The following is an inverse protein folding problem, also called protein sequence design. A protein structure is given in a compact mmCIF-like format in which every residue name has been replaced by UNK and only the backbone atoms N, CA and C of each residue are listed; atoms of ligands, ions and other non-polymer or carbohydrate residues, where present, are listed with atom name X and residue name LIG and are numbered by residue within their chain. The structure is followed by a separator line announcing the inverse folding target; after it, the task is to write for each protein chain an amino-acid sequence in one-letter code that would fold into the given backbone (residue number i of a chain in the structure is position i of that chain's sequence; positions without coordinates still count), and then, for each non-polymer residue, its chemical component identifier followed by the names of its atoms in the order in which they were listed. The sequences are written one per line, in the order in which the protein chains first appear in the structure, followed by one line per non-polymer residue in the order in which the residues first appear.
data_IF_164174358762
#
_entry.id   IF_164174358762
#
_cell.length_a   1.000
_cell.length_b   1.000
_cell.length_c   1.000
_cell.angle_alpha   90.00
_cell.angle_beta   90.00
_cell.angle_gamma   90.00
#
_symmetry.space_group_name_H-M   'P 1'
#
loop_
_entity.id
_entity.type
_entity.pdbx_description
1 polymer ?
#
# COMPACT_ATOMS: atom_id res chain seq x y z
N UNK A 1 0.50 18.58 -34.91
CA UNK A 1 1.22 17.19 -34.93
C UNK A 1 0.34 16.42 -34.19
N UNK A 2 -0.44 15.47 -34.90
CA UNK A 2 -0.62 14.00 -33.97
C UNK A 2 -0.04 13.60 -33.28
N UNK A 3 0.31 13.52 -32.07
CA UNK A 3 0.94 12.15 -30.98
C UNK A 3 0.42 11.37 -31.60
N UNK A 4 1.30 9.58 -31.76
CA UNK A 4 1.12 8.62 -32.18
C UNK A 4 0.88 8.17 -30.65
N UNK A 5 0.95 8.61 -29.41
CA UNK A 5 0.67 7.82 -28.00
C UNK A 5 1.11 9.11 -27.47
N UNK A 6 0.78 9.14 -26.18
CA UNK A 6 1.43 9.96 -24.58
C UNK A 6 2.08 9.02 -23.66
N UNK A 7 3.31 10.03 -23.34
CA UNK A 7 3.78 9.07 -21.72
C UNK A 7 3.41 10.06 -20.98
N UNK A 8 3.18 8.73 -20.25
CA UNK A 8 2.81 8.43 -18.95
C UNK A 8 3.85 8.49 -18.03
N UNK A 9 4.16 8.88 -17.18
CA UNK A 9 4.98 8.81 -15.87
C UNK A 9 4.28 8.29 -14.35
N UNK A 10 4.43 7.15 -14.41
CA UNK A 10 3.60 6.69 -13.34
C UNK A 10 4.60 6.40 -12.00
N UNK A 11 4.41 6.79 -10.63
CA UNK A 11 5.06 6.83 -9.37
C UNK A 11 4.06 6.24 -8.80
N UNK A 12 4.11 5.08 -7.80
CA UNK A 12 4.00 4.42 -6.67
C UNK A 12 4.56 4.57 -5.47
N UNK A 13 4.12 5.12 -4.11
CA UNK A 13 4.73 5.51 -3.38
C UNK A 13 4.05 4.72 -2.08
N UNK A 14 4.49 4.18 -1.44
CA UNK A 14 4.05 3.85 -0.10
C UNK A 14 4.49 4.11 1.40
N UNK A 15 3.50 4.07 2.42
CA UNK A 15 3.83 4.75 3.73
C UNK A 15 5.33 3.71 3.79
N UNK A 16 5.64 2.44 3.48
CA UNK A 16 6.57 1.93 4.10
C UNK A 16 7.64 1.58 2.48
N UNK A 17 8.75 2.09 1.80
CA UNK A 17 9.10 2.24 0.93
C UNK A 17 9.71 1.11 0.69
N UNK A 18 10.10 0.11 1.17
CA UNK A 18 11.10 -1.59 1.47
C UNK A 18 10.18 -2.47 0.91
N UNK A 19 9.01 -1.94 0.85
CA UNK A 19 7.91 -3.20 -0.18
C UNK A 19 7.72 -3.00 -1.58
N UNK A 20 8.43 -1.95 -2.27
CA UNK A 20 8.51 -2.06 -3.78
C UNK A 20 10.02 -2.26 -4.51
N UNK A 21 9.67 -3.50 -4.66
CA UNK A 21 10.86 -4.21 -5.51
C UNK A 21 11.44 -3.12 -6.91
N UNK A 22 10.85 -2.28 -7.54
CA UNK A 22 11.70 -1.73 -8.77
C UNK A 22 11.24 -0.59 -8.61
N UNK A 23 11.50 -0.04 -7.55
CA UNK A 23 11.68 1.96 -7.46
C UNK A 23 10.44 2.18 -7.79
N UNK A 24 9.16 1.58 -7.57
CA UNK A 24 7.62 2.32 -7.40
C UNK A 24 7.52 3.11 -9.35
N UNK A 25 8.69 3.30 -9.83
CA UNK A 25 8.21 3.95 -11.46
C UNK A 25 7.97 3.10 -12.53
N UNK A 26 7.09 3.51 -13.46
CA UNK A 26 6.94 2.91 -14.80
C UNK A 26 6.71 4.10 -15.72
N UNK A 27 6.68 3.96 -16.93
CA UNK A 27 6.19 4.88 -17.84
C UNK A 27 5.55 3.76 -18.90
N UNK A 28 4.19 4.32 -19.45
CA UNK A 28 2.63 3.68 -19.78
C UNK A 28 2.67 4.55 -21.54
N UNK A 29 3.15 4.29 -22.09
CA UNK A 29 2.50 5.07 -23.66
C UNK A 29 0.87 4.45 -23.85
N UNK A 30 0.30 5.20 -24.35
CA UNK A 30 -1.06 5.41 -24.56
C UNK A 30 -1.47 5.82 -25.46
N UNK A 31 -2.09 5.60 -26.24
CA UNK A 31 -2.70 5.65 -27.58
C UNK A 31 -3.76 6.87 -27.62
N UNK A 32 -4.44 7.57 -28.39
CA UNK A 32 -5.67 8.63 -28.24
C UNK A 32 -6.36 7.66 -28.13
N UNK A 33 -7.65 7.79 -27.26
CA UNK A 33 -8.96 7.20 -26.90
C UNK A 33 -8.87 5.47 -26.85
N UNK A 34 -7.46 4.95 -26.32
CA UNK A 34 -7.32 3.86 -25.50
C UNK A 34 -6.87 4.21 -24.24
N UNK A 35 -6.90 2.79 -23.62
CA UNK A 35 -6.89 2.69 -22.38
C UNK A 35 -5.59 1.40 -22.02
N UNK A 36 -4.83 1.53 -20.64
CA UNK A 36 -3.78 0.60 -20.56
C UNK A 36 -3.31 -0.11 -19.22
N UNK A 37 -3.42 -1.12 -19.37
CA UNK A 37 -2.71 -1.85 -17.83
C UNK A 37 -1.36 -1.69 -17.58
N UNK A 38 -1.43 -1.72 -16.20
CA UNK A 38 0.49 -1.99 -15.62
C UNK A 38 0.01 -2.45 -14.26
N UNK A 39 1.16 -3.10 -13.60
CA UNK A 39 1.03 -3.88 -12.78
C UNK A 39 2.36 -3.38 -12.03
N UNK A 40 2.11 -2.92 -10.62
CA UNK A 40 3.55 -2.52 -9.53
C UNK A 40 3.37 -4.19 -8.81
N UNK A 41 4.79 -4.60 -8.14
CA UNK A 41 4.80 -5.17 -7.46
C UNK A 41 5.78 -4.94 -6.48
N UNK A 42 4.79 -4.85 -5.04
CA UNK A 42 4.93 -5.10 -4.17
C UNK A 42 4.75 -5.73 -2.88
N UNK A 43 5.85 -6.16 -1.59
CA UNK A 43 5.87 -7.51 -0.92
C UNK A 43 6.37 -6.95 0.37
N UNK A 44 5.66 -6.83 1.39
CA UNK A 44 6.09 -7.08 2.65
C UNK A 44 7.29 -7.76 2.81
N UNK A 45 8.31 -7.21 3.08
CA UNK A 45 9.76 -8.20 4.17
C UNK A 45 8.97 -9.05 4.84
N UNK A 46 9.87 -10.44 4.43
CA UNK A 46 9.68 -11.49 5.26
C UNK A 46 9.37 -11.12 6.21
N UNK A 47 8.54 -12.20 7.10
CA UNK A 47 8.25 -12.31 8.67
C UNK A 47 9.76 -12.59 9.62
N UNK A 48 9.90 -12.61 10.49
CA UNK A 48 8.68 -11.94 11.27
C UNK A 48 8.32 -10.47 11.63
N UNK A 49 8.98 -9.33 10.41
CA UNK A 49 9.16 -8.48 10.63
C UNK A 49 8.09 -7.17 10.65
N UNK A 50 7.33 -7.64 9.76
CA UNK A 50 5.93 -6.72 9.23
C UNK A 50 4.83 -7.00 10.34
N UNK A 51 4.16 -5.97 10.82
CA UNK A 51 3.07 -5.98 11.92
C UNK A 51 1.89 -5.97 11.06
N UNK A 52 0.96 -6.73 12.37
CA UNK A 52 -0.50 -6.38 11.44
C UNK A 52 -0.90 -5.22 11.16
N UNK A 53 -1.97 -4.76 10.37
CA UNK A 53 -2.10 -3.28 9.74
C UNK A 53 -2.37 -3.04 8.94
N UNK A 54 -2.42 -1.60 8.91
CA UNK A 54 -3.48 -0.95 7.43
C UNK A 54 -1.80 -0.13 6.85
N UNK A 55 -1.31 -0.76 5.63
CA UNK A 55 -0.16 -0.11 5.13
C UNK A 55 -0.91 1.24 3.41
N UNK A 56 -0.78 2.03 3.78
CA UNK A 56 -1.17 3.12 2.78
C UNK A 56 -0.01 3.38 1.79
N UNK A 57 -1.05 3.44 0.44
CA UNK A 57 -0.11 3.69 -0.91
C UNK A 57 -0.77 4.51 -2.09
N UNK A 58 -0.12 4.88 -2.40
CA UNK A 58 -1.05 6.37 -3.89
C UNK A 58 0.33 5.91 -4.75
N UNK A 59 -0.49 5.89 -5.68
CA UNK A 59 -0.25 5.63 -7.75
C UNK A 59 -0.63 7.09 -8.15
N UNK A 60 0.86 7.89 -8.42
CA UNK A 60 0.52 9.37 -9.22
C UNK A 60 1.15 9.31 -10.57
N UNK A 61 0.19 9.65 -11.38
CA UNK A 61 0.62 10.03 -12.69
C UNK A 61 0.73 11.22 -13.48
N UNK A 62 1.41 11.13 -14.51
CA UNK A 62 1.87 12.90 -15.19
C UNK A 62 1.70 12.34 -16.51
N UNK A 63 1.37 13.22 -17.29
CA UNK A 63 1.40 13.27 -18.90
C UNK A 63 2.48 14.36 -19.13
N UNK A 64 3.48 13.45 -19.84
CA UNK A 64 4.66 14.57 -20.21
C UNK A 64 4.31 15.42 -21.36
N UNK A 65 3.40 15.55 -22.02
CA UNK A 65 2.46 15.98 -22.79
C UNK A 65 1.80 17.08 -22.12
N UNK A 66 0.76 16.77 -21.82
CA UNK A 66 -0.47 17.94 -21.29
C UNK A 66 0.03 18.51 -19.79
N UNK A 67 1.45 18.02 -19.27
CA UNK A 67 1.41 18.19 -17.96
C UNK A 67 0.42 17.93 -16.61
N UNK A 68 -0.56 17.31 -17.37
CA UNK A 68 -1.59 16.70 -16.48
C UNK A 68 -1.37 15.95 -15.52
N UNK A 69 -1.66 15.75 -14.12
CA UNK A 69 -0.91 15.36 -13.06
C UNK A 69 -2.35 14.57 -12.51
N UNK A 70 -2.66 13.37 -12.25
CA UNK A 70 -3.52 12.74 -10.84
C UNK A 70 -3.07 11.70 -10.31
N UNK A 71 -3.65 10.81 -9.06
CA UNK A 71 -3.60 10.16 -8.65
C UNK A 71 -4.58 9.53 -7.65
N UNK A 72 -4.39 8.02 -7.24
CA UNK A 72 -5.52 7.40 -6.46
C UNK A 72 -4.82 6.90 -5.39
N UNK A 73 -5.42 6.61 -3.98
CA UNK A 73 -4.81 6.02 -3.14
C UNK A 73 -5.81 4.77 -2.52
N UNK A 74 -4.44 4.05 -1.89
CA UNK A 74 -5.08 2.25 -1.51
C UNK A 74 -4.47 2.06 -0.45
N UNK A 75 -5.12 1.04 0.19
CA UNK A 75 -4.62 0.09 1.98
C UNK A 75 -4.51 -1.01 1.16
N UNK A 76 -3.08 -1.58 1.52
CA UNK A 76 -3.15 -2.75 1.88
C UNK A 76 -3.19 -3.37 3.50
N UNK A 77 -4.24 -4.33 3.53
CA UNK A 77 -4.19 -4.67 5.19
C UNK A 77 -3.12 -5.68 5.10
N UNK A 78 -2.66 -6.12 6.12
CA UNK A 78 -2.17 -7.12 7.13
C UNK A 78 -2.32 -7.61 7.66
N UNK A 79 -3.12 -8.80 7.98
CA UNK A 79 -3.85 -9.71 8.94
C UNK A 79 -2.83 -10.82 9.25
N UNK A 80 -2.63 -10.81 11.08
CA UNK A 80 -1.82 -11.41 11.45
C UNK A 80 -2.68 -12.84 11.48
N UNK A 81 -1.54 -13.66 10.69
CA UNK A 81 -1.46 -15.55 10.62
C UNK A 81 -1.15 -16.00 12.03
N UNK A 82 -1.94 -16.62 13.08
CA UNK A 82 -1.29 -17.29 14.47
C UNK A 82 -2.74 -16.89 15.49
N UNK A 83 -2.57 -17.81 16.38
CA UNK A 83 -3.47 -17.46 17.86
C UNK A 83 -2.91 -16.48 18.14
N UNK A 84 -4.30 -15.88 18.61
CA UNK A 84 -3.60 -14.59 19.93
C UNK A 84 -4.21 -15.05 21.43
N UNK A 85 -3.37 -15.56 22.06
CA UNK A 85 -3.44 -15.52 23.41
C UNK A 85 -4.14 -14.48 24.07
N UNK A 86 -4.75 -14.31 24.77
CA UNK A 86 -5.16 -13.69 25.84
C UNK A 86 -4.89 -14.61 27.41
N UNK A 87 -4.24 -13.69 28.14
CA UNK A 87 -3.98 -13.88 29.70
C UNK A 87 -4.21 -12.75 30.56
N UNK A 88 -5.65 -13.20 31.28
CA UNK A 88 -5.56 -12.27 32.04
C UNK A 88 -4.91 -12.46 33.64
N UNK A 89 -4.02 -11.58 33.91
CA UNK A 89 -3.86 -11.37 35.66
C UNK A 89 -5.10 -11.90 36.26
N UNK A 90 -5.51 -12.56 37.30
CA UNK A 90 -6.15 -13.23 38.25
C UNK A 90 -5.99 -11.93 39.23
N UNK A 91 -7.44 -10.79 39.06
CA UNK A 91 -7.29 -10.00 40.38
C UNK A 91 -8.14 -10.28 41.20
N UNK A 92 -7.07 -10.64 42.21
CA UNK A 92 -7.99 -11.35 43.88
C UNK A 92 -8.17 -10.56 44.67
N UNK A 93 -10.03 -10.67 44.17
CA UNK A 93 -10.60 -9.71 45.37
C UNK A 93 -10.86 -10.50 46.26
N UNK A 94 -10.57 -9.93 47.53
CA UNK A 94 -11.12 -10.77 48.80
C UNK A 94 -12.08 -10.30 49.18
N UNK A 95 -13.17 -11.09 49.31
CA UNK A 95 -14.26 -10.62 50.04
C UNK A 95 -14.26 -10.20 51.49
N UNK A 96 -15.11 -9.00 51.68
CA UNK A 96 -14.33 -8.30 53.03
C UNK A 96 -15.69 -8.95 53.73
N UNK A 97 -14.52 -9.70 55.09
CA UNK A 97 -15.65 -10.70 56.26
C UNK A 97 -16.17 -9.43 56.96
N UNK A 98 -18.10 -9.95 56.94
CA UNK A 98 -18.73 -9.25 58.07
C UNK A 98 -18.56 -9.21 59.42
N UNK A 99 -17.89 -7.74 60.16
CA UNK A 99 -18.21 -8.05 61.63
C UNK A 99 -19.02 -7.78 62.16
#
# INVERSE_FOLDING_TARGET
MSYEYNEIYLELTNSEPDWIDSQGKNILLIEPGKSKETTFRCKPPLEPITPSGKYSFTISAESRISRHQTSESGNIEIIPQGIVQFDCQKTHKTIPSKK
#
